data_IF_735679496116
#
_entry.id   IF_735679496116
#
_cell.length_a   1.000
_cell.length_b   1.000
_cell.length_c   1.000
_cell.angle_alpha   90.00
_cell.angle_beta   90.00
_cell.angle_gamma   90.00
#
_symmetry.space_group_name_H-M   'P 1'
#
loop_
_entity.id
_entity.type
_entity.pdbx_description
1 polymer ?
#
# COMPACT_ATOMS: atom_id res chain seq x y z
N UNK A 1 -33.06 9.05 68.31
CA UNK A 1 -33.77 8.16 68.84
C UNK A 1 -33.96 6.89 68.21
N UNK A 2 -33.99 5.61 68.47
CA UNK A 2 -34.11 4.09 67.23
C UNK A 2 -33.62 4.16 66.39
N UNK A 3 -32.78 3.29 65.84
CA UNK A 3 -32.23 1.74 65.69
C UNK A 3 -32.75 0.92 64.91
N UNK A 4 -32.11 0.23 64.55
CA UNK A 4 -32.34 -1.08 63.77
C UNK A 4 -33.12 -1.59 62.66
N UNK A 5 -33.29 -2.62 62.01
CA UNK A 5 -32.67 -3.87 62.11
C UNK A 5 -33.51 -4.12 60.37
N UNK A 6 -32.68 -5.21 59.71
CA UNK A 6 -31.77 -6.09 59.41
C UNK A 6 -31.40 -7.01 57.99
N UNK A 7 -30.58 -7.43 57.83
CA UNK A 7 -30.31 -8.84 56.75
C UNK A 7 -30.67 -9.16 55.76
N UNK A 8 -30.50 -9.87 54.73
CA UNK A 8 -30.96 -10.72 53.83
C UNK A 8 -29.97 -11.00 52.36
N UNK A 9 -28.87 -12.47 53.48
CA UNK A 9 -27.88 -12.99 52.71
C UNK A 9 -29.25 -14.04 52.14
N UNK A 10 -28.45 -14.00 50.68
CA UNK A 10 -28.46 -15.71 50.00
C UNK A 10 -27.42 -15.24 48.61
N UNK A 11 -26.48 -16.04 48.72
CA UNK A 11 -25.88 -17.37 48.13
C UNK A 11 -26.74 -17.95 47.37
N UNK A 12 -25.81 -18.08 46.25
CA UNK A 12 -25.99 -19.32 45.41
C UNK A 12 -24.61 -19.52 44.05
N UNK A 13 -24.06 -20.60 43.81
CA UNK A 13 -22.24 -20.70 43.74
C UNK A 13 -22.40 -20.61 41.82
N UNK A 14 -21.28 -20.46 41.24
CA UNK A 14 -20.62 -20.53 39.96
C UNK A 14 -21.19 -21.64 38.98
N UNK A 15 -21.86 -21.78 38.23
CA UNK A 15 -21.56 -22.48 36.81
C UNK A 15 -19.84 -22.90 36.46
N UNK A 16 -19.40 -23.85 36.55
CA UNK A 16 -18.67 -24.56 35.59
C UNK A 16 -18.82 -26.00 35.30
N UNK A 17 -18.50 -26.52 34.35
CA UNK A 17 -18.63 -27.70 33.50
C UNK A 17 -18.01 -27.62 31.87
N UNK A 18 -17.14 -27.43 31.48
CA UNK A 18 -16.12 -28.53 31.51
C UNK A 18 -16.18 -29.46 29.81
N UNK A 19 -15.48 -29.69 29.11
CA UNK A 19 -15.57 -30.73 28.24
C UNK A 19 -15.89 -30.53 26.18
N UNK A 20 -15.56 -30.64 25.69
CA UNK A 20 -14.55 -31.44 24.90
C UNK A 20 -14.20 -31.50 23.89
N UNK A 21 -12.76 -31.50 23.49
CA UNK A 21 -11.48 -32.27 22.89
C UNK A 21 -11.83 -31.53 20.69
N UNK A 22 -10.43 -30.69 20.89
CA UNK A 22 -9.73 -30.85 19.37
C UNK A 22 -10.40 -31.77 18.27
N UNK A 23 -10.46 -30.83 17.02
CA UNK A 23 -9.89 -31.48 15.80
C UNK A 23 -9.17 -30.62 15.19
N UNK A 24 -7.82 -31.17 14.82
CA UNK A 24 -7.04 -30.19 13.94
C UNK A 24 -8.51 -30.45 12.68
N UNK A 25 -8.12 -29.39 12.00
CA UNK A 25 -8.03 -29.19 10.18
C UNK A 25 -7.32 -28.06 10.24
N UNK A 26 -5.91 -28.25 9.67
CA UNK A 26 -5.11 -27.81 8.79
C UNK A 26 -5.62 -27.66 7.53
N UNK A 27 -6.49 -26.44 7.06
CA UNK A 27 -6.40 -25.78 6.07
C UNK A 27 -5.46 -24.43 6.09
N UNK A 28 -4.23 -24.18 4.95
CA UNK A 28 -3.63 -23.66 4.67
C UNK A 28 -4.43 -21.85 3.84
N UNK A 29 -4.57 -21.09 4.91
CA UNK A 29 -4.99 -19.90 4.71
C UNK A 29 -4.24 -19.13 3.71
N UNK A 30 -3.80 -19.05 2.35
CA UNK A 30 -3.10 -19.13 1.75
C UNK A 30 -2.69 -17.27 2.62
N UNK A 31 -1.40 -17.08 3.12
CA UNK A 31 -0.84 -15.65 3.31
C UNK A 31 -0.36 -14.92 2.90
N UNK A 32 -2.21 -13.90 1.74
CA UNK A 32 -1.78 -12.74 1.54
C UNK A 32 -1.61 -11.67 2.69
N UNK A 33 -0.42 -11.97 3.34
CA UNK A 33 1.14 -10.81 3.70
C UNK A 33 0.66 -9.72 2.24
N UNK A 34 -0.81 -9.00 2.92
CA UNK A 34 -0.89 -7.27 2.93
C UNK A 34 0.60 -6.94 3.39
N UNK A 35 1.66 -6.70 2.42
CA UNK A 35 2.91 -5.83 2.81
C UNK A 35 1.77 -4.65 3.67
N UNK A 36 2.27 -4.71 5.28
CA UNK A 36 1.79 -3.53 5.57
C UNK A 36 2.63 -2.39 5.20
N UNK A 37 1.79 -1.68 4.80
CA UNK A 37 1.88 -0.28 4.12
C UNK A 37 2.04 0.56 5.09
N UNK A 38 3.30 1.37 5.52
CA UNK A 38 3.13 1.96 6.90
C UNK A 38 2.68 2.60 7.21
N UNK A 39 1.49 2.65 8.20
CA UNK A 39 0.31 3.68 7.98
C UNK A 39 0.20 5.25 8.21
N UNK A 40 1.73 5.40 8.94
CA UNK A 40 2.08 6.53 9.09
C UNK A 40 2.95 7.06 8.15
N UNK A 41 3.35 6.70 6.91
CA UNK A 41 4.36 7.22 6.03
C UNK A 41 4.15 8.33 5.56
N UNK A 42 5.71 9.34 5.57
CA UNK A 42 5.39 10.60 5.58
C UNK A 42 5.87 11.26 4.21
N UNK A 43 5.47 12.18 3.99
CA UNK A 43 5.60 12.59 2.72
C UNK A 43 7.02 12.58 2.04
N UNK A 44 8.56 12.93 3.34
CA UNK A 44 9.36 12.56 2.06
C UNK A 44 9.63 11.11 2.19
N UNK A 45 9.63 10.31 3.21
CA UNK A 45 9.57 8.84 3.15
C UNK A 45 8.79 8.28 2.18
N UNK A 46 7.70 8.42 1.37
CA UNK A 46 7.44 8.23 -0.01
C UNK A 46 8.02 8.90 -1.33
N UNK A 47 8.54 9.91 -1.31
CA UNK A 47 9.31 10.79 -2.33
C UNK A 47 10.74 10.27 -2.21
N UNK A 48 11.34 9.38 -1.22
CA UNK A 48 12.69 8.55 -0.88
C UNK A 48 12.06 7.18 -1.28
N UNK A 49 11.41 6.87 -0.92
CA UNK A 49 10.77 5.62 -1.47
C UNK A 49 10.35 4.93 -3.01
N UNK A 50 9.94 5.90 -3.58
CA UNK A 50 10.27 6.40 -5.35
C UNK A 50 11.16 6.80 -6.06
N UNK A 51 12.29 7.60 -5.25
CA UNK A 51 13.90 7.57 -5.73
C UNK A 51 14.68 6.26 -5.56
N UNK A 52 14.33 5.30 -4.63
CA UNK A 52 14.55 4.49 -4.38
C UNK A 52 14.11 3.32 -5.12
N UNK A 53 13.07 3.33 -5.39
CA UNK A 53 12.68 2.09 -7.05
C UNK A 53 12.77 2.61 -8.28
N UNK A 54 13.47 4.04 -8.27
CA UNK A 54 13.72 4.97 -9.53
C UNK A 54 15.20 4.30 -10.24
N UNK A 55 15.96 4.59 -9.08
CA UNK A 55 17.00 3.97 -9.40
C UNK A 55 17.82 2.30 -8.82
N UNK A 56 16.62 1.15 -8.84
CA UNK A 56 17.05 0.07 -8.36
C UNK A 56 17.93 -0.75 -9.94
N UNK A 57 16.90 -0.62 -10.73
CA UNK A 57 17.07 -1.12 -12.11
C UNK A 57 17.49 -0.16 -13.04
N UNK A 58 17.80 1.02 -13.16
CA UNK A 58 17.87 1.82 -14.44
C UNK A 58 19.01 1.14 -15.67
N UNK A 59 20.04 0.47 -15.49
CA UNK A 59 20.53 0.18 -16.17
C UNK A 59 19.80 -1.31 -17.05
N UNK A 60 18.99 -1.79 -16.52
CA UNK A 60 18.47 -2.75 -17.27
C UNK A 60 17.10 -2.37 -18.05
N UNK A 61 16.18 -1.32 -17.54
CA UNK A 61 14.95 -0.77 -17.54
C UNK A 61 15.45 0.59 -17.33
N UNK A 62 15.29 2.00 -18.27
CA UNK A 62 14.95 3.13 -18.36
C UNK A 62 13.92 3.33 -18.43
N UNK A 63 12.46 2.66 -18.60
CA UNK A 63 11.07 3.15 -19.11
C UNK A 63 10.64 2.89 -17.54
N UNK A 64 10.97 2.05 -16.69
CA UNK A 64 10.97 2.06 -14.81
C UNK A 64 10.95 3.25 -13.89
N UNK A 65 12.17 3.87 -14.75
CA UNK A 65 12.61 5.34 -14.07
C UNK A 65 11.96 6.02 -14.85
N UNK A 66 11.47 6.05 -16.00
CA UNK A 66 10.62 7.39 -15.96
C UNK A 66 8.96 7.06 -15.86
N UNK A 67 8.45 6.07 -15.38
CA UNK A 67 7.60 5.84 -14.48
C UNK A 67 7.43 5.84 -13.12
N UNK A 68 8.50 6.11 -12.70
CA UNK A 68 8.89 6.40 -11.00
C UNK A 68 8.49 7.96 -11.23
N UNK A 69 9.70 8.27 -12.02
CA UNK A 69 9.82 10.04 -12.19
C UNK A 69 8.34 10.03 -12.33
N UNK A 70 7.57 9.42 -13.22
CA UNK A 70 6.01 10.03 -13.17
C UNK A 70 5.10 10.63 -12.50
N UNK A 71 5.18 8.89 -11.82
CA UNK A 71 4.62 8.70 -9.94
C UNK A 71 5.21 9.96 -9.28
N UNK A 72 6.45 10.26 -8.90
CA UNK A 72 6.66 11.26 -8.20
C UNK A 72 6.03 12.86 -8.60
N UNK A 73 6.43 12.96 -10.09
CA UNK A 73 5.38 14.45 -10.61
C UNK A 73 4.08 14.40 -10.05
N UNK A 74 3.56 13.58 -10.50
CA UNK A 74 1.91 13.68 -10.25
C UNK A 74 1.57 14.11 -9.07
N UNK A 75 2.31 13.38 -8.20
CA UNK A 75 1.95 13.15 -6.42
C UNK A 75 2.15 14.74 -6.20
N UNK A 76 3.49 15.12 -6.42
CA UNK A 76 3.82 16.74 -5.90
C UNK A 76 2.63 17.64 -6.55
N UNK A 77 2.45 17.34 -7.80
CA UNK A 77 0.87 18.65 -8.16
C UNK A 77 0.16 18.03 -8.03
N UNK A 78 -0.61 17.43 -7.28
CA UNK A 78 -1.92 16.92 -6.71
C UNK A 78 -1.47 17.54 -5.07
N UNK A 79 -0.27 17.38 -4.66
CA UNK A 79 -0.47 17.79 -2.79
C UNK A 79 -0.29 19.78 -3.20
N UNK A 80 0.56 20.24 -4.37
CA UNK A 80 0.36 21.48 -4.66
C UNK A 80 -1.30 21.91 -5.22
N UNK A 81 -1.95 21.48 -5.31
CA UNK A 81 -3.33 21.51 -5.88
C UNK A 81 -3.87 21.48 -4.61
N UNK A 82 -4.06 20.97 -3.65
CA UNK A 82 -4.43 20.58 -2.38
C UNK A 82 -4.09 21.60 -1.50
N UNK A 83 -3.18 21.99 -1.50
CA UNK A 83 -2.51 23.09 -0.55
C UNK A 83 -2.90 24.42 -1.01
N UNK A 84 -3.17 24.86 -2.61
CA UNK A 84 -3.50 25.83 -2.93
C UNK A 84 -5.36 26.12 -2.48
N UNK A 85 -5.96 25.19 -2.76
CA UNK A 85 -7.26 24.91 -2.27
C UNK A 85 -7.64 25.02 -0.93
N UNK A 86 -6.50 24.24 0.21
CA UNK A 86 -6.49 24.67 1.67
C UNK A 86 -6.36 26.20 2.33
N UNK A 87 -5.57 26.91 0.98
CA UNK A 87 -5.22 28.43 1.59
C UNK A 87 -6.59 29.10 0.91
N UNK A 88 -7.39 29.04 -0.01
CA UNK A 88 -8.38 29.16 -0.29
C UNK A 88 -9.73 29.00 0.36
N UNK A 89 -9.48 28.05 1.04
CA UNK A 89 -10.49 27.50 1.90
C UNK A 89 -10.49 27.76 3.71
N UNK A 90 -9.50 28.11 3.75
CA UNK A 90 -8.94 29.14 5.40
C UNK A 90 -9.42 30.13 4.78
N UNK A 91 -9.41 31.39 3.87
CA UNK A 91 -9.39 32.44 3.59
C UNK A 91 -11.12 32.25 3.44
N UNK A 92 -12.03 31.52 3.40
CA UNK A 92 -13.42 31.70 3.17
C UNK A 92 -13.81 30.85 4.60
N UNK A 93 -13.37 30.32 5.54
CA UNK A 93 -13.83 30.05 7.15
C UNK A 93 -13.32 31.11 7.81
N UNK A 94 -12.18 31.64 7.45
CA UNK A 94 -11.77 33.16 8.33
C UNK A 94 -12.75 34.37 8.13
N UNK A 95 -13.86 34.21 6.73
CA UNK A 95 -14.48 35.27 6.51
C UNK A 95 -16.03 34.77 7.12
N UNK A 96 -16.30 33.65 6.96
CA UNK A 96 -16.88 32.63 8.11
C UNK A 96 -17.39 33.40 9.48
N UNK A 97 -16.16 32.83 9.88
CA UNK A 97 -15.81 33.15 11.37
C UNK A 97 -16.39 34.60 11.42
N UNK A 98 -15.99 36.05 10.42
CA UNK A 98 -16.01 36.46 11.02
C UNK A 98 -17.65 37.27 11.03
N UNK A 99 -18.12 36.63 10.13
CA UNK A 99 -20.02 37.36 9.60
C UNK A 99 -20.40 36.11 10.74
N UNK A 100 -20.04 35.57 11.82
CA UNK A 100 -20.91 34.80 12.46
C UNK A 100 -21.72 33.45 12.20
N UNK A 101 -21.30 33.10 10.80
CA UNK A 101 -21.68 31.81 10.43
C UNK A 101 -21.25 30.44 11.53
N UNK A 102 -21.93 29.38 11.53
CA UNK A 102 -21.63 28.69 11.85
C UNK A 102 -20.70 27.96 11.11
N UNK A 103 -19.93 27.25 11.68
CA UNK A 103 -17.98 26.70 11.57
C UNK A 103 -18.20 25.33 12.11
N UNK A 104 -17.42 24.19 10.84
CA UNK A 104 -17.17 22.97 11.73
C UNK A 104 -15.82 23.35 12.43
N UNK A 105 -15.18 22.81 13.32
CA UNK A 105 -13.99 23.01 14.58
C UNK A 105 -12.74 22.71 12.82
N UNK A 106 -11.91 23.82 13.73
CA UNK A 106 -10.41 24.02 12.66
C UNK A 106 -9.62 22.82 13.00
N UNK A 107 -9.37 22.45 14.13
CA UNK A 107 -8.92 20.91 13.88
C UNK A 107 -9.25 19.72 13.62
N UNK A 108 -10.80 19.39 13.32
CA UNK A 108 -11.59 18.50 12.38
C UNK A 108 -11.43 18.50 11.15
N UNK A 109 -11.34 19.57 10.84
CA UNK A 109 -10.78 20.33 9.31
C UNK A 109 -9.42 19.92 9.01
N UNK A 110 -8.53 20.26 10.15
CA UNK A 110 -7.20 19.69 10.01
C UNK A 110 -6.98 18.31 9.82
N UNK A 111 -7.39 17.58 10.86
CA UNK A 111 -7.31 16.05 10.72
C UNK A 111 -7.80 15.71 9.05
N UNK A 112 -9.29 15.77 8.78
CA UNK A 112 -9.62 15.28 7.24
C UNK A 112 -8.80 16.13 6.72
N UNK A 113 -7.84 16.69 6.40
CA UNK A 113 -6.73 17.55 5.15
C UNK A 113 -5.99 16.11 5.78
N UNK A 114 -5.46 15.93 6.82
CA UNK A 114 -4.02 14.90 6.70
C UNK A 114 -4.22 13.41 6.85
N UNK A 115 -5.86 12.96 6.78
CA UNK A 115 -6.45 12.16 6.52
C UNK A 115 -6.23 11.75 4.48
N UNK A 116 -6.79 12.97 4.27
CA UNK A 116 -6.53 12.75 2.44
C UNK A 116 -5.43 12.91 2.01
N UNK A 117 -4.53 13.59 2.80
CA UNK A 117 -2.88 13.03 2.26
C UNK A 117 -1.82 11.76 2.66
N UNK A 118 -2.60 10.96 3.95
CA UNK A 118 -2.04 10.06 4.36
C UNK A 118 -2.89 8.46 2.86
N UNK A 119 -3.94 9.12 2.79
CA UNK A 119 -4.82 8.33 1.56
C UNK A 119 -3.85 7.92 0.02
N UNK A 120 -3.65 9.61 -0.07
CA UNK A 120 -2.85 9.52 -1.07
C UNK A 120 -1.61 9.31 -1.26
N UNK A 121 -0.61 9.15 -0.08
CA UNK A 121 0.60 8.62 0.02
C UNK A 121 0.73 7.43 -0.08
N UNK A 122 -0.77 6.29 0.69
CA UNK A 122 -0.55 4.96 0.48
C UNK A 122 -1.03 4.76 -0.70
N UNK A 123 -1.89 5.12 -1.44
CA UNK A 123 -2.23 5.01 -3.10
C UNK A 123 -1.13 4.97 -3.56
N UNK A 124 0.06 6.27 -3.47
CA UNK A 124 0.84 5.87 -4.75
C UNK A 124 1.55 5.35 -3.90
N UNK A 125 2.43 4.89 -2.61
CA UNK A 125 3.33 3.53 -2.39
C UNK A 125 2.56 1.96 -3.19
N UNK A 126 1.17 2.22 -2.83
CA UNK A 126 0.49 1.04 -3.67
C UNK A 126 0.83 0.93 -5.07
N UNK A 127 0.21 1.88 -5.94
CA UNK A 127 0.93 1.84 -7.19
C UNK A 127 2.59 1.77 -7.50
N UNK A 128 3.37 2.47 -6.85
CA UNK A 128 4.16 2.37 -6.95
C UNK A 128 5.00 0.49 -6.18
N UNK A 129 4.72 0.01 -6.05
CA UNK A 129 4.64 -1.04 -5.26
C UNK A 129 4.29 -2.38 -6.49
N UNK A 130 2.96 -1.95 -7.26
CA UNK A 130 2.24 -2.87 -8.09
C UNK A 130 3.26 -2.89 -9.22
N UNK A 131 3.05 -1.65 -9.50
CA UNK A 131 4.41 -1.85 -10.66
C UNK A 131 5.85 -2.30 -10.81
N UNK A 132 6.71 -2.25 -9.44
CA UNK A 132 7.72 -2.62 -9.24
C UNK A 132 7.44 -4.27 -9.27
N UNK A 133 6.59 -5.04 -8.77
CA UNK A 133 6.63 -6.24 -8.45
C UNK A 133 5.63 -6.71 -9.74
N UNK A 134 5.31 -6.57 -10.98
CA UNK A 134 4.78 -6.44 -12.01
C UNK A 134 6.15 -6.63 -13.00
N UNK A 135 7.06 -5.32 -13.33
CA UNK A 135 8.26 -4.91 -13.81
C UNK A 135 9.11 -6.00 -12.97
N UNK A 136 9.77 -6.42 -11.82
CA UNK A 136 10.74 -7.15 -11.45
C UNK A 136 10.76 -8.31 -10.66
N UNK A 137 9.47 -8.55 -11.16
CA UNK A 137 9.18 -10.57 -10.65
C UNK A 137 10.50 -11.43 -11.37
N UNK A 138 10.81 -12.21 -11.01
CA UNK A 138 12.25 -13.05 -11.03
C UNK A 138 11.12 -13.77 -12.08
N UNK A 139 10.37 -14.47 -11.95
CA UNK A 139 8.78 -15.16 -13.39
C UNK A 139 9.59 -14.30 -14.89
N UNK A 140 10.00 -13.33 -15.03
CA UNK A 140 10.69 -12.91 -16.55
C UNK A 140 11.28 -13.79 -16.81
N UNK A 141 12.84 -13.84 -15.64
CA UNK A 141 13.93 -14.08 -16.11
C UNK A 141 14.04 -15.62 -16.37
N UNK A 142 13.67 -16.41 -15.53
CA UNK A 142 13.34 -17.97 -16.05
C UNK A 142 12.49 -17.77 -17.13
N UNK A 143 11.49 -17.64 -17.65
CA UNK A 143 11.04 -17.36 -18.96
C UNK A 143 11.06 -17.15 -19.99
N UNK A 144 12.62 -16.53 -20.01
CA UNK A 144 12.99 -15.46 -21.60
C UNK A 144 14.49 -17.10 -21.17
N UNK A 145 14.73 -17.58 -20.05
CA UNK A 145 15.99 -18.61 -20.41
C UNK A 145 15.49 -19.99 -21.14
N UNK A 146 14.25 -19.88 -20.49
CA UNK A 146 13.70 -21.20 -21.12
C UNK A 146 13.26 -21.07 -22.76
N UNK A 147 13.39 -19.93 -23.30
CA UNK A 147 13.39 -19.96 -25.02
C UNK A 147 14.49 -19.64 -25.69
N UNK A 148 15.28 -20.13 -24.97
CA UNK A 148 17.01 -20.05 -25.47
C UNK A 148 17.37 -21.24 -25.61
N UNK A 149 17.21 -22.21 -25.06
CA UNK A 149 18.01 -23.41 -24.94
C UNK A 149 16.69 -24.19 -26.06
N UNK A 150 17.32 -24.79 -27.56
CA UNK A 150 16.29 -25.44 -28.49
C UNK A 150 17.56 -25.44 -29.76
N UNK A 151 18.88 -25.40 -29.58
CA UNK A 151 19.79 -25.99 -30.43
C UNK A 151 20.97 -26.83 -30.06
N UNK A 152 21.85 -27.85 -30.01
CA UNK A 152 21.39 -28.06 -31.69
C UNK A 152 21.69 -29.45 -31.61
N UNK A 153 21.67 -30.36 -33.12
CA UNK A 153 22.82 -31.02 -33.37
C UNK A 153 22.60 -31.59 -35.06
N UNK A 154 24.11 -31.38 -35.50
CA UNK A 154 24.26 -31.50 -36.95
C UNK A 154 23.89 -32.95 -37.86
N UNK A 155 23.38 -32.90 -39.01
CA UNK A 155 23.61 -34.12 -39.58
C UNK A 155 23.29 -34.04 -41.18
N UNK A 156 24.34 -34.20 -42.25
CA UNK A 156 23.96 -34.93 -43.73
C UNK A 156 23.89 -33.43 -44.57
N UNK A 157 24.82 -33.00 -45.07
CA UNK A 157 25.28 -33.94 -45.92
C UNK A 157 24.82 -34.26 -47.28
N UNK A 158 24.93 -33.37 -48.42
CA UNK A 158 24.99 -33.93 -50.01
C UNK A 158 24.86 -32.84 -50.95
N UNK A 159 25.67 -32.71 -51.92
CA UNK A 159 25.61 -32.26 -53.55
C UNK A 159 26.35 -30.55 -53.58
N UNK A 160 27.04 -30.42 -54.00
CA UNK A 160 27.51 -29.41 -54.71
C UNK A 160 28.45 -29.49 -55.77
N UNK A 161 27.32 -29.82 -57.17
CA UNK A 161 27.76 -30.32 -58.34
C UNK A 161 28.53 -28.70 -58.96
N UNK A 162 29.46 -28.78 -59.33
CA UNK A 162 29.91 -28.07 -60.02
C UNK A 162 30.37 -28.60 -61.44
N UNK A 163 29.90 -28.32 -62.58
CA UNK A 163 30.22 -28.73 -63.47
C UNK A 163 30.50 -27.54 -64.32
N UNK A 164 31.44 -27.75 -65.67
CA UNK A 164 32.20 -26.59 -65.98
C UNK A 164 32.11 -26.33 -67.38
#
# INVERSE_FOLDING_TARGET
>A
MKKKDQNGLSNQKPVKDEFSSSTKKEYSSKHKEKAVEDPDLSHHALIEKLDTYSKTNIEENVDDYFAFQRMKDKYMDEIKQKDADRIKGAVHYAQGQRAGLPQADYDTLKQGHELQDQNLRNNVVREAGEYYKKNNNLNKIYNQESQKTNEPDQSKDKGLDIEK
#
